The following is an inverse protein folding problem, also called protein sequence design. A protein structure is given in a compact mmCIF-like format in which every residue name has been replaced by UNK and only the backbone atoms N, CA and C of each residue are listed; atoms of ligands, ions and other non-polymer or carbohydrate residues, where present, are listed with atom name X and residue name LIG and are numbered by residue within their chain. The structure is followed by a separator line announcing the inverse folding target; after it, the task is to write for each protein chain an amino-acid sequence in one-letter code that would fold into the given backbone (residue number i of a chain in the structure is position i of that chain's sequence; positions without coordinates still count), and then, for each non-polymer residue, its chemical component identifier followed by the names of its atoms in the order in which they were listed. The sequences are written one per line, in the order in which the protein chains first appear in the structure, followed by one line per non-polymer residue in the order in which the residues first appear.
data_IF_881615839170
#
_entry.id   IF_881615839170
#
_cell.length_a   1.000
_cell.length_b   1.000
_cell.length_c   1.000
_cell.angle_alpha   90.00
_cell.angle_beta   90.00
_cell.angle_gamma   90.00
#
_symmetry.space_group_name_H-M   'P 1'
#
loop_
_entity.id
_entity.type
_entity.pdbx_description
1 polymer ?
#
# COMPACT_ATOMS: atom_id res chain seq x y z
N UNK A 1 -22.87 2.06 -5.61
CA UNK A 1 -23.05 3.12 -4.96
C UNK A 1 -23.69 2.93 -3.49
N UNK A 2 -24.42 2.49 -3.48
CA UNK A 2 -25.52 2.50 -2.50
C UNK A 2 -25.19 1.34 -1.20
N UNK A 3 -24.99 0.17 -1.80
CA UNK A 3 -24.46 -0.97 -1.19
C UNK A 3 -22.82 -0.62 -0.68
N UNK A 4 -22.37 0.11 -1.29
CA UNK A 4 -20.63 0.41 -1.03
C UNK A 4 -20.43 1.40 0.33
N UNK A 5 -21.53 2.41 0.18
CA UNK A 5 -21.72 3.52 1.61
C UNK A 5 -22.53 2.69 2.24
N UNK A 6 -23.13 1.73 2.53
CA UNK A 6 -23.78 0.78 3.35
C UNK A 6 -22.77 0.50 4.20
N UNK A 7 -21.71 -0.21 3.37
CA UNK A 7 -20.82 -1.11 4.14
C UNK A 7 -19.90 -0.05 5.00
N UNK A 8 -19.57 1.33 4.82
CA UNK A 8 -18.52 2.20 5.37
C UNK A 8 -19.40 2.88 5.92
N UNK A 9 -20.11 3.70 6.30
CA UNK A 9 -21.07 4.66 6.67
C UNK A 9 -22.28 3.74 7.33
N UNK A 10 -22.31 2.28 7.36
CA UNK A 10 -23.91 2.21 8.11
C UNK A 10 -25.18 2.39 6.85
N UNK A 11 -25.99 2.25 7.71
CA UNK A 11 -27.53 1.77 6.91
C UNK A 11 -28.12 3.92 6.91
N UNK A 12 -28.02 4.29 5.62
CA UNK A 12 -28.99 5.45 5.46
C UNK A 12 -30.24 5.04 6.13
N UNK A 13 -30.89 6.49 6.19
CA UNK A 13 -32.53 6.96 6.74
C UNK A 13 -33.51 6.10 5.72
N UNK A 14 -34.51 5.11 5.80
CA UNK A 14 -35.33 5.14 4.80
C UNK A 14 -36.14 6.67 3.98
N UNK A 15 -36.02 6.41 3.09
CA UNK A 15 -36.73 7.42 2.40
C UNK A 15 -35.82 9.21 2.48
N UNK A 16 -34.93 8.92 3.17
CA UNK A 16 -34.21 10.35 3.28
C UNK A 16 -32.61 10.57 2.77
N UNK A 17 -32.17 9.15 2.71
CA UNK A 17 -30.80 9.19 2.54
C UNK A 17 -30.33 9.09 3.55
N UNK A 18 -28.65 9.36 3.45
CA UNK A 18 -27.40 10.17 4.11
C UNK A 18 -27.48 11.72 4.43
N UNK A 19 -27.51 11.99 6.33
CA UNK A 19 -27.02 13.47 5.98
C UNK A 19 -25.76 13.24 5.32
N UNK A 20 -25.84 14.90 4.82
CA UNK A 20 -24.67 15.22 4.22
C UNK A 20 -23.25 15.47 4.93
N UNK A 21 -23.24 15.69 6.52
CA UNK A 21 -22.48 16.39 7.42
C UNK A 21 -22.06 14.60 7.85
N UNK A 22 -23.02 13.80 8.10
CA UNK A 22 -22.84 12.19 8.64
C UNK A 22 -21.71 11.44 7.18
N UNK A 23 -22.23 12.19 6.20
CA UNK A 23 -21.38 11.02 5.02
C UNK A 23 -20.41 11.78 5.05
N UNK A 24 -20.07 12.85 5.22
CA UNK A 24 -18.49 13.58 4.68
C UNK A 24 -17.83 13.42 5.96
N UNK A 25 -18.37 13.40 7.09
CA UNK A 25 -17.11 12.87 7.97
C UNK A 25 -17.16 11.45 8.04
N UNK A 26 -17.66 10.16 7.32
CA UNK A 26 -17.68 8.84 7.49
C UNK A 26 -16.77 8.92 6.93
N UNK A 27 -17.02 9.27 5.38
CA UNK A 27 -16.11 9.36 4.80
C UNK A 27 -14.48 9.90 4.90
N UNK A 28 -14.51 10.78 5.40
CA UNK A 28 -13.28 11.40 6.28
C UNK A 28 -12.68 10.69 6.91
N UNK A 29 -13.47 10.21 7.30
CA UNK A 29 -12.64 9.00 8.56
C UNK A 29 -12.19 7.76 7.50
N UNK A 30 -13.01 7.22 6.70
CA UNK A 30 -12.36 6.22 5.54
C UNK A 30 -11.60 6.99 4.90
N UNK A 31 -11.40 8.12 4.87
CA UNK A 31 -10.41 8.41 3.80
C UNK A 31 -9.56 9.31 4.33
N UNK A 32 -9.59 9.37 5.02
CA UNK A 32 -8.62 10.93 6.39
C UNK A 32 -8.79 10.28 7.83
N UNK A 33 -8.23 8.50 7.84
CA UNK A 33 -7.99 7.93 8.98
C UNK A 33 -7.29 8.14 9.68
N UNK A 34 -6.33 7.93 10.26
CA UNK A 34 -5.09 8.34 11.61
C UNK A 34 -3.94 7.83 10.20
N UNK A 35 -2.98 8.92 9.87
CA UNK A 35 -2.04 8.26 8.55
C UNK A 35 -1.45 7.13 9.01
N UNK A 36 -1.54 6.37 8.03
CA UNK A 36 -0.87 4.62 8.05
C UNK A 36 0.51 4.69 7.57
N UNK A 37 1.27 4.14 7.86
CA UNK A 37 2.37 4.18 7.97
C UNK A 37 2.67 2.62 6.97
N UNK A 38 3.54 3.27 5.64
CA UNK A 38 3.64 2.21 4.48
C UNK A 38 5.66 2.33 4.23
N UNK A 39 5.62 0.86 3.79
CA UNK A 39 7.16 1.07 2.87
C UNK A 39 6.98 -0.28 2.28
N UNK A 40 7.90 0.20 0.94
CA UNK A 40 7.95 -0.26 -0.40
C UNK A 40 9.33 -1.56 -0.04
N UNK A 41 9.27 -2.54 -0.55
CA UNK A 41 10.16 -3.47 -1.18
C UNK A 41 10.61 -3.69 -2.34
N UNK A 42 11.44 -3.36 -2.90
CA UNK A 42 11.98 -3.46 -4.19
C UNK A 42 11.94 -1.68 -4.52
N UNK A 43 13.63 -1.23 -4.66
CA UNK A 43 13.86 0.05 -5.15
C UNK A 43 14.47 0.19 -6.50
N UNK A 44 13.82 -0.58 -7.08
CA UNK A 44 13.38 -0.69 -8.50
C UNK A 44 13.09 0.76 -9.04
N UNK A 45 12.85 0.60 -10.77
CA UNK A 45 12.11 2.04 -11.05
C UNK A 45 10.85 2.41 -10.45
N UNK A 46 9.83 1.27 -10.70
CA UNK A 46 8.73 1.37 -10.61
C UNK A 46 8.19 2.19 -8.82
N UNK A 47 9.30 1.19 -8.08
CA UNK A 47 9.49 1.50 -6.29
C UNK A 47 10.19 2.55 -5.95
N UNK A 48 11.28 3.32 -6.81
CA UNK A 48 10.98 4.80 -6.73
C UNK A 48 10.19 6.02 -7.05
N UNK A 49 9.47 5.30 -8.40
CA UNK A 49 8.23 6.53 -8.33
C UNK A 49 7.19 6.20 -7.73
N UNK A 50 6.97 5.48 -7.09
CA UNK A 50 5.94 5.61 -5.76
C UNK A 50 6.74 6.07 -4.43
N UNK A 51 7.99 5.86 -4.32
CA UNK A 51 8.44 6.39 -3.19
C UNK A 51 8.63 7.94 -3.20
N UNK A 52 8.76 8.38 -3.95
CA UNK A 52 8.59 9.34 -4.53
C UNK A 52 7.22 10.57 -4.96
N UNK A 53 6.16 9.52 -5.07
CA UNK A 53 4.87 9.87 -5.31
C UNK A 53 3.94 10.85 -4.22
N UNK A 54 4.27 12.24 -4.02
CA UNK A 54 3.35 12.71 -3.20
C UNK A 54 2.13 12.69 -2.78
N UNK A 55 1.18 11.88 -3.65
CA UNK A 55 -0.71 11.82 -3.67
C UNK A 55 -0.58 11.26 -2.85
N UNK A 56 0.06 9.81 -2.02
CA UNK A 56 -0.32 8.89 -1.14
C UNK A 56 -1.15 9.78 0.26
N UNK A 57 0.03 10.53 0.68
CA UNK A 57 -0.49 11.45 1.85
C UNK A 57 -1.85 12.36 1.66
N UNK A 58 -2.58 12.39 0.84
CA UNK A 58 -3.63 13.22 0.44
C UNK A 58 -4.84 12.08 0.95
N UNK A 59 -4.41 10.96 0.59
CA UNK A 59 -5.10 9.52 1.29
C UNK A 59 -4.60 9.16 2.48
N UNK A 60 -4.55 9.69 3.54
CA UNK A 60 -3.86 9.51 4.76
C UNK A 60 -3.10 8.54 4.44
N UNK A 61 -1.94 7.75 3.72
CA UNK A 61 -0.92 6.83 3.41
C UNK A 61 0.19 7.63 3.14
N UNK A 62 1.20 7.03 4.35
CA UNK A 62 2.66 7.70 4.27
C UNK A 62 3.60 6.63 4.19
N UNK A 63 3.87 7.16 2.98
CA UNK A 63 5.48 6.41 2.38
C UNK A 63 6.77 6.67 2.99
N UNK A 64 7.35 5.74 4.36
CA UNK A 64 8.17 5.98 4.93
C UNK A 64 9.44 5.99 4.57
N UNK A 65 10.04 4.90 3.83
CA UNK A 65 11.26 4.02 3.16
C UNK A 65 10.96 3.34 1.94
N UNK A 66 11.79 2.93 1.32
CA UNK A 66 12.14 1.96 0.33
C UNK A 66 13.15 1.05 1.14
N UNK A 67 12.88 -0.35 0.98
CA UNK A 67 14.17 -1.42 0.63
C UNK A 67 14.39 -2.39 -0.29
N UNK A 68 15.94 -2.18 0.10
CA UNK A 68 16.03 -3.52 -1.73
C UNK A 68 17.15 -4.05 -1.21
N UNK A 69 17.82 -5.09 -1.87
CA UNK A 69 19.05 -6.12 -1.71
C UNK A 69 20.28 -5.00 -2.16
N UNK A 70 20.06 -4.22 -3.02
CA UNK A 70 20.99 -4.24 -3.84
C UNK A 70 21.09 -2.24 -3.21
N UNK A 71 21.52 -1.71 -2.04
CA UNK A 71 21.74 -0.38 -1.66
C UNK A 71 23.32 -0.29 -1.69
N UNK A 72 23.53 1.00 -1.92
CA UNK A 72 24.93 1.42 -1.81
C UNK A 72 25.01 1.87 -0.61
N UNK A 73 26.53 1.04 -0.49
CA UNK A 73 26.91 1.26 1.14
C UNK A 73 27.01 2.79 1.91
N UNK A 74 26.60 3.64 1.01
CA UNK A 74 27.24 5.58 1.39
C UNK A 74 25.52 5.43 1.70
N UNK A 75 24.43 4.37 1.07
CA UNK A 75 22.89 5.09 1.30
C UNK A 75 22.83 5.38 0.32
N UNK A 76 21.56 4.92 -0.35
CA UNK A 76 21.03 5.83 -1.73
C UNK A 76 19.39 6.55 -1.12
N UNK A 77 18.99 7.72 -1.68
CA UNK A 77 18.03 7.97 -1.48
C UNK A 77 17.61 8.90 -2.76
N UNK A 78 16.04 8.13 -2.90
CA UNK A 78 15.40 8.88 -3.58
C UNK A 78 15.18 10.25 -3.24
N UNK A 79 14.45 11.57 -4.11
CA UNK A 79 14.95 13.03 -3.85
C UNK A 79 14.52 13.15 -2.67
N UNK A 80 13.37 12.73 -1.63
CA UNK A 80 13.18 12.68 -0.48
C UNK A 80 13.45 11.72 0.67
N UNK A 81 13.23 10.77 0.39
CA UNK A 81 13.40 9.69 1.36
C UNK A 81 14.08 8.86 0.93
N UNK A 82 14.52 8.14 2.39
CA UNK A 82 15.25 6.98 2.19
C UNK A 82 15.31 5.69 1.19
N UNK A 83 16.86 5.34 0.47
CA UNK A 83 16.59 3.71 0.58
C UNK A 83 17.52 2.73 1.27
N UNK A 84 16.83 2.15 2.02
CA UNK A 84 17.73 1.51 3.13
C UNK A 84 17.62 -0.11 3.00
N UNK A 85 19.09 -0.56 3.47
CA UNK A 85 19.22 -2.67 3.00
C UNK A 85 18.02 -3.41 3.71
N UNK A 86 17.54 -4.30 3.14
CA UNK A 86 16.85 -5.18 3.31
C UNK A 86 16.73 -6.03 5.24
N UNK A 87 18.20 -6.01 5.55
CA UNK A 87 18.53 -5.67 6.93
C UNK A 87 17.88 -5.37 8.17
N UNK A 88 17.34 -3.94 7.58
CA UNK A 88 17.05 -2.48 8.17
C UNK A 88 15.18 -2.94 8.16
N UNK A 89 14.65 -3.98 7.44
CA UNK A 89 13.42 -3.83 7.56
C UNK A 89 12.52 -4.54 8.82
N UNK A 90 12.53 -5.35 9.33
CA UNK A 90 12.29 -5.62 10.73
C UNK A 90 12.13 -5.11 11.43
N UNK A 91 13.04 -4.40 11.61
CA UNK A 91 13.25 -3.58 13.12
C UNK A 91 12.86 -2.38 12.67
N UNK A 92 12.94 -1.50 11.24
CA UNK A 92 12.15 -0.23 10.71
C UNK A 92 10.88 -0.38 10.97
N UNK A 93 10.23 -1.27 10.43
CA UNK A 93 8.52 -1.81 10.22
C UNK A 93 8.15 -1.71 12.09
N UNK A 94 8.64 -2.68 13.14
CA UNK A 94 8.40 -2.66 14.54
C UNK A 94 8.52 -1.17 15.05
N UNK A 95 9.45 -0.11 14.85
CA UNK A 95 9.67 0.98 15.13
C UNK A 95 8.94 1.91 14.57
N UNK A 96 8.33 1.90 13.28
CA UNK A 96 7.43 3.16 13.10
C UNK A 96 6.12 2.37 12.89
N UNK A 97 5.46 1.29 13.46
CA UNK A 97 4.02 0.70 13.56
C UNK A 97 3.81 0.61 12.11
N UNK A 98 4.47 -0.32 11.00
CA UNK A 98 3.90 -0.11 9.62
C UNK A 98 2.88 -0.81 9.34
N UNK A 99 1.99 -0.60 8.70
CA UNK A 99 0.57 -1.49 8.52
C UNK A 99 0.78 -1.81 7.22
N UNK A 100 1.45 -1.08 6.14
CA UNK A 100 1.20 -1.56 5.03
C UNK A 100 2.38 -1.71 4.39
N UNK A 101 2.65 -3.06 3.38
CA UNK A 101 3.87 -3.11 2.63
C UNK A 101 3.32 -3.04 1.33
N UNK A 102 4.12 -2.10 0.81
CA UNK A 102 4.43 -1.81 -1.08
C UNK A 102 5.35 -3.19 -1.43
N UNK A 103 5.08 -4.07 -2.85
CA UNK A 103 5.93 -5.36 -3.19
C UNK A 103 5.80 -4.78 -4.25
N UNK A 104 7.20 -4.46 -4.77
CA UNK A 104 7.35 -3.94 -6.24
C UNK A 104 8.60 -4.63 -6.36
N UNK A 105 8.95 -5.90 -5.82
CA UNK A 105 10.00 -6.94 -6.07
C UNK A 105 9.71 -7.89 -7.27
N UNK A 106 10.54 -8.35 -8.04
CA UNK A 106 10.36 -9.63 -9.02
C UNK A 106 9.35 -10.63 -8.27
N UNK A 107 8.54 -11.58 -9.20
CA UNK A 107 7.57 -12.29 -9.01
C UNK A 107 8.50 -13.85 -7.65
N UNK A 108 9.48 -13.67 -7.82
CA UNK A 108 10.41 -14.65 -7.30
C UNK A 108 10.98 -14.43 -6.04
N UNK A 109 10.40 -13.49 -5.66
CA UNK A 109 10.97 -12.90 -4.37
C UNK A 109 10.01 -12.18 -3.71
N UNK A 110 8.30 -12.52 -4.27
CA UNK A 110 7.33 -11.75 -3.62
C UNK A 110 7.19 -12.19 -2.48
N UNK A 111 7.16 -13.56 -2.54
CA UNK A 111 7.02 -14.62 -1.24
C UNK A 111 7.22 -14.48 0.18
N UNK A 112 8.75 -14.46 -0.53
CA UNK A 112 10.03 -14.32 0.59
C UNK A 112 10.03 -13.02 1.50
N UNK A 113 9.69 -11.67 0.65
CA UNK A 113 9.67 -10.33 0.74
C UNK A 113 8.19 -10.49 1.59
N UNK A 114 7.07 -10.80 1.13
CA UNK A 114 5.65 -10.58 2.12
C UNK A 114 5.92 -11.29 2.99
N UNK A 115 7.21 -12.53 3.35
CA UNK A 115 6.53 -13.15 4.85
C UNK A 115 7.78 -12.46 5.74
N UNK A 116 8.44 -11.67 5.18
CA UNK A 116 9.00 -11.20 6.36
C UNK A 116 8.37 -9.75 6.84
N UNK A 117 8.16 -9.26 5.95
CA UNK A 117 6.76 -8.00 6.15
C UNK A 117 5.60 -8.45 6.98
N UNK A 118 5.29 -9.92 7.16
CA UNK A 118 3.94 -10.22 7.83
C UNK A 118 4.71 -10.35 9.35
N UNK A 119 5.78 -10.90 9.20
CA UNK A 119 6.52 -11.30 10.80
C UNK A 119 6.60 -9.63 11.52
N UNK A 120 7.04 -9.20 10.42
CA UNK A 120 7.49 -7.63 11.49
C UNK A 120 6.35 -7.13 11.42
N UNK A 121 4.92 -7.85 11.80
CA UNK A 121 3.79 -7.00 11.92
C UNK A 121 2.50 -6.35 10.91
N UNK A 122 3.33 -6.07 9.55
CA UNK A 122 2.75 -5.90 8.72
C UNK A 122 1.25 -6.61 8.22
N UNK A 123 0.01 -5.95 7.86
CA UNK A 123 -1.41 -6.64 7.90
C UNK A 123 -1.99 -6.62 6.35
N UNK A 124 -1.24 -5.29 5.81
CA UNK A 124 -2.09 -5.01 4.56
C UNK A 124 -0.58 -5.04 3.39
N UNK A 125 -1.10 -5.39 2.41
CA UNK A 125 -0.06 -5.64 1.04
C UNK A 125 -0.65 -5.31 0.04
N UNK A 126 0.43 -3.85 -0.90
CA UNK A 126 -0.29 -4.17 -2.48
C UNK A 126 0.91 -4.54 -2.98
N UNK A 127 0.81 -5.44 -4.05
CA UNK A 127 1.34 -5.97 -4.34
C UNK A 127 1.35 -5.60 -6.11
N UNK A 128 2.64 -5.36 -6.50
CA UNK A 128 3.01 -5.44 -8.32
C UNK A 128 3.67 -6.72 -8.65
N UNK A 129 4.22 -7.61 -8.22
CA UNK A 129 4.60 -8.56 -8.82
C UNK A 129 3.48 -9.66 -9.43
N UNK A 130 3.67 -10.04 -10.61
CA UNK A 130 2.70 -10.90 -11.64
C UNK A 130 2.79 -12.18 -11.02
N UNK A 131 2.07 -12.30 -9.98
CA UNK A 131 1.99 -13.58 -9.08
C UNK A 131 0.87 -13.71 -8.01
N UNK A 132 1.34 -14.71 -7.52
CA UNK A 132 -0.36 -14.89 -5.78
C UNK A 132 0.66 -15.08 -5.12
N UNK A 133 0.35 -14.38 -4.25
CA UNK A 133 0.89 -14.56 -2.30
C UNK A 133 0.08 -15.65 -1.51
N UNK A 134 0.95 -16.00 -1.08
CA UNK A 134 0.00 -16.86 -0.05
C UNK A 134 -0.09 -16.15 1.24
N UNK A 135 -1.00 -15.98 1.59
CA UNK A 135 -1.13 -15.12 2.89
C UNK A 135 -1.75 -15.68 4.00
N UNK A 136 -1.29 -15.32 5.62
CA UNK A 136 -2.86 -15.77 6.79
C UNK A 136 -4.01 -14.88 6.90
N UNK A 137 -4.60 -15.75 7.39
CA UNK A 137 -6.45 -14.98 6.74
C UNK A 137 -6.49 -13.74 7.40
N UNK A 138 -5.81 -13.51 7.97
CA UNK A 138 -5.82 -11.98 8.80
C UNK A 138 -4.67 -10.64 7.97
N UNK A 139 -4.42 -11.39 6.96
CA UNK A 139 -3.68 -9.98 5.80
C UNK A 139 -4.67 -10.15 4.73
N UNK A 140 -4.32 -8.54 4.69
CA UNK A 140 -5.48 -8.33 3.59
C UNK A 140 -4.60 -7.59 2.35
N UNK A 141 -4.91 -7.96 0.95
CA UNK A 141 -3.94 -7.94 -0.02
C UNK A 141 -4.35 -7.29 -1.38
N UNK A 142 -4.14 -6.20 -1.63
CA UNK A 142 -4.54 -5.90 -3.30
C UNK A 142 -3.51 -6.25 -4.18
N UNK A 143 -4.02 -6.56 -5.79
CA UNK A 143 -3.03 -6.80 -6.36
C UNK A 143 -3.15 -5.88 -7.86
N UNK A 144 -1.67 -5.24 -7.94
CA UNK A 144 -2.20 -4.39 -9.50
C UNK A 144 -1.41 -5.28 -10.59
N UNK A 145 -2.13 -4.76 -11.79
CA UNK A 145 -1.39 -5.49 -12.82
C UNK A 145 -1.73 -4.26 -13.84
N UNK A 146 -0.63 -3.52 -13.92
CA UNK A 146 -0.62 -2.06 -15.25
C UNK A 146 -0.70 -2.93 -16.58
N UNK A 147 -0.06 -3.90 -16.77
CA UNK A 147 0.13 -4.01 -17.84
C UNK A 147 -1.83 -4.84 -18.24
N UNK A 148 -2.46 -5.97 -17.14
CA UNK A 148 -4.05 -5.71 -17.67
C UNK A 148 -4.57 -4.70 -17.88
N UNK A 149 -4.37 -3.67 -17.33
CA UNK A 149 -5.15 -2.19 -16.96
C UNK A 149 -4.73 -1.61 -18.33
N UNK A 150 -3.89 -1.70 -19.25
CA UNK A 150 -3.74 -1.22 -20.55
C UNK A 150 -3.81 -2.50 -21.96
N UNK A 151 -4.24 -3.71 -21.57
CA UNK A 151 -4.87 -4.50 -22.21
C UNK A 151 -6.63 -4.53 -22.25
N UNK A 152 -6.84 -4.25 -21.03
CA UNK A 152 -8.47 -3.54 -20.93
C UNK A 152 -8.37 -2.37 -21.50
N UNK A 153 -7.92 -1.22 -21.50
CA UNK A 153 -8.35 -0.26 -22.63
C UNK A 153 -8.35 -0.80 -24.07
N UNK A 154 -6.59 -1.16 -24.50
CA UNK A 154 -6.63 -2.02 -25.89
C UNK A 154 -8.34 -2.59 -26.33
N UNK A 155 -8.68 -3.16 -25.51
CA UNK A 155 -9.85 -4.39 -26.18
C UNK A 155 -11.13 -3.32 -26.03
N UNK A 156 -11.16 -2.00 -26.04
CA UNK A 156 -12.21 -1.09 -26.01
C UNK A 156 -12.13 -0.53 -27.46
N UNK A 157 -10.78 -0.23 -28.37
CA UNK A 157 -10.64 0.19 -29.54
C UNK A 157 -11.00 -0.91 -30.51
#
# INVERSE_FOLDING_TARGET
VRKDLGAVCGAGRPRVGYDRAELTTCLEDCLGGRPVAAVIVGAGKLGRALLDYAGFSEYGTNILAAFDLNVPAEGDRSELKPVLPMSALADFCAANHVSIGIVTVPKEAAQAVTDVLYRSGVRAFWCFAPCRLQLPPDAVIQYENLALSLAHLKARL
#
